data_IF_082877814511
#
_entry.id   IF_082877814511
#
_cell.length_a   1.000
_cell.length_b   1.000
_cell.length_c   1.000
_cell.angle_alpha   90.00
_cell.angle_beta   90.00
_cell.angle_gamma   90.00
#
_symmetry.space_group_name_H-M   'P 1'
#
loop_
_entity.id
_entity.type
_entity.pdbx_description
1 polymer ?
#
# COMPACT_ATOMS: atom_id res chain seq x y z
N UNK A 1 -40.98 -29.37 25.30
CA UNK A 1 -39.56 -29.20 25.08
C UNK A 1 -38.99 -29.14 23.70
N UNK A 2 -39.72 -28.81 23.02
CA UNK A 2 -39.18 -28.96 21.55
C UNK A 2 -38.82 -27.36 20.52
N UNK A 3 -39.56 -26.57 21.64
CA UNK A 3 -39.53 -25.03 21.28
C UNK A 3 -38.33 -24.36 21.33
N UNK A 4 -37.71 -24.45 23.05
CA UNK A 4 -36.50 -23.80 23.31
C UNK A 4 -35.49 -24.12 22.54
N UNK A 5 -35.31 -25.40 21.89
CA UNK A 5 -34.30 -25.33 21.35
C UNK A 5 -33.58 -24.58 19.90
N UNK A 6 -35.34 -24.50 19.42
CA UNK A 6 -34.85 -23.45 17.93
C UNK A 6 -34.74 -22.18 18.03
N UNK A 7 -35.07 -21.39 19.33
CA UNK A 7 -34.66 -20.19 19.84
C UNK A 7 -33.34 -20.08 20.61
N UNK A 8 -32.34 -20.96 20.72
CA UNK A 8 -31.31 -20.78 20.67
C UNK A 8 -30.32 -21.31 19.49
N UNK A 9 -30.91 -22.03 18.84
CA UNK A 9 -30.16 -22.34 17.22
C UNK A 9 -29.93 -20.85 16.67
N UNK A 10 -31.39 -20.32 16.48
CA UNK A 10 -31.39 -18.73 16.07
C UNK A 10 -30.20 -17.55 16.49
N UNK A 11 -30.76 -17.70 18.04
CA UNK A 11 -29.30 -16.75 18.78
C UNK A 11 -27.84 -16.96 18.12
N UNK A 12 -27.20 -18.38 18.04
CA UNK A 12 -25.91 -18.50 17.37
C UNK A 12 -25.88 -18.60 15.70
N UNK A 13 -26.84 -18.24 15.19
CA UNK A 13 -26.49 -17.91 13.72
C UNK A 13 -26.80 -16.16 13.16
N UNK A 14 -26.87 -15.23 14.56
CA UNK A 14 -26.66 -13.66 14.79
C UNK A 14 -25.26 -13.54 14.25
N UNK A 15 -24.50 -14.06 15.32
CA UNK A 15 -23.31 -13.57 15.21
C UNK A 15 -22.04 -13.68 14.63
N UNK A 16 -22.28 -13.99 13.21
CA UNK A 16 -21.69 -14.51 12.14
C UNK A 16 -21.25 -13.37 11.41
N UNK A 17 -21.97 -12.11 11.43
CA UNK A 17 -22.09 -10.97 10.97
C UNK A 17 -20.74 -10.11 11.24
N UNK A 18 -19.38 -10.03 10.99
CA UNK A 18 -18.73 -9.69 11.67
C UNK A 18 -18.36 -8.70 9.77
N UNK A 19 -18.87 -7.65 9.70
CA UNK A 19 -18.96 -6.58 8.59
C UNK A 19 -17.35 -6.48 8.44
N UNK A 20 -16.85 -6.53 7.07
CA UNK A 20 -15.38 -5.99 6.74
C UNK A 20 -15.27 -4.82 7.13
N UNK A 21 -14.72 -4.30 7.75
CA UNK A 21 -14.73 -2.75 8.00
C UNK A 21 -14.68 -1.84 7.22
N UNK A 22 -16.26 -0.84 6.63
CA UNK A 22 -16.24 -0.11 6.15
C UNK A 22 -15.30 0.79 5.23
N UNK A 23 -14.08 0.98 6.37
CA UNK A 23 -13.41 2.17 5.93
C UNK A 23 -12.06 1.65 5.52
N UNK A 24 -11.90 0.15 5.16
CA UNK A 24 -10.72 -0.38 4.15
C UNK A 24 -11.49 -0.83 3.15
N UNK A 25 -10.82 -1.24 2.25
CA UNK A 25 -10.43 -2.06 0.77
C UNK A 25 -9.39 -2.32 1.07
N UNK A 26 -9.38 -3.92 0.56
CA UNK A 26 -8.75 -4.95 0.38
C UNK A 26 -8.52 -5.46 -0.68
N UNK A 27 -7.32 -5.43 -1.61
CA UNK A 27 -7.59 -6.27 -2.95
C UNK A 27 -6.10 -7.28 -2.28
N UNK A 28 -6.60 -8.57 -2.78
CA UNK A 28 -5.48 -9.55 -2.86
C UNK A 28 -4.57 -9.99 -4.18
N UNK A 29 -5.56 -10.02 -5.33
CA UNK A 29 -5.15 -10.55 -6.54
C UNK A 29 -4.81 -8.95 -7.14
N UNK A 30 -3.63 -8.43 -7.20
CA UNK A 30 -3.23 -7.17 -7.48
C UNK A 30 -2.66 -7.27 -9.25
N UNK A 31 -3.23 -6.84 -10.10
CA UNK A 31 -3.11 -7.23 -11.51
C UNK A 31 -2.06 -6.09 -11.89
N UNK A 32 -0.61 -6.63 -12.59
CA UNK A 32 0.19 -5.45 -13.04
C UNK A 32 -0.49 -4.27 -14.34
N UNK A 33 -1.08 -5.20 -15.20
CA UNK A 33 -1.39 -4.90 -16.78
C UNK A 33 -2.34 -3.86 -16.76
N UNK A 34 -3.21 -3.74 -15.73
CA UNK A 34 -4.47 -3.24 -15.44
C UNK A 34 -4.51 -2.66 -14.27
N UNK A 35 -3.33 -1.98 -13.58
CA UNK A 35 -3.63 -1.19 -12.58
C UNK A 35 -3.97 -0.36 -12.03
N UNK A 36 -5.10 0.37 -11.85
CA UNK A 36 -5.40 2.09 -11.16
C UNK A 36 -4.68 1.93 -10.10
N UNK A 37 -3.87 3.15 -9.68
CA UNK A 37 -3.26 3.10 -8.62
C UNK A 37 -4.36 3.52 -7.58
N UNK A 38 -4.42 3.02 -6.42
CA UNK A 38 -5.15 4.30 -5.14
C UNK A 38 -4.19 5.44 -5.26
N UNK A 39 -4.85 6.46 -4.52
CA UNK A 39 -4.22 7.66 -4.31
C UNK A 39 -4.37 8.10 -2.76
N UNK A 40 -3.40 8.10 -2.11
CA UNK A 40 -3.25 8.93 -0.68
C UNK A 40 -2.89 10.20 -0.50
N UNK A 41 -3.39 11.14 0.18
CA UNK A 41 -2.85 12.84 -0.05
C UNK A 41 -3.17 13.50 0.78
N UNK A 42 -2.54 14.70 0.86
CA UNK A 42 -3.21 15.76 2.37
C UNK A 42 -3.07 16.95 1.72
N UNK A 43 -3.92 16.94 -0.08
CA UNK A 43 -3.77 17.83 -0.38
C UNK A 43 -2.99 19.00 -1.08
N UNK A 44 -1.53 18.75 -0.42
CA UNK A 44 -0.47 19.33 -1.00
C UNK A 44 0.40 18.20 -1.77
N UNK A 45 0.11 17.20 -1.22
CA UNK A 45 1.09 16.03 -1.48
C UNK A 45 0.10 14.94 -1.96
N UNK A 46 0.37 14.22 -3.59
CA UNK A 46 -0.47 12.81 -3.15
C UNK A 46 0.17 12.02 -4.03
N UNK A 47 0.18 10.74 -3.37
CA UNK A 47 0.78 9.09 -3.27
C UNK A 47 0.52 8.50 -4.68
N UNK A 48 0.45 8.12 -5.34
CA UNK A 48 -0.60 6.92 -6.28
C UNK A 48 0.66 5.86 -5.95
N UNK A 49 -0.12 4.41 -5.61
CA UNK A 49 0.71 3.42 -5.10
C UNK A 49 0.54 2.75 -6.71
N UNK A 50 1.14 1.74 -6.32
CA UNK A 50 2.21 0.67 -7.38
C UNK A 50 1.81 -0.70 -6.86
N UNK A 51 1.70 -1.55 -8.71
CA UNK A 51 1.30 -3.47 -8.27
C UNK A 51 2.89 -3.71 -7.63
N UNK A 52 3.84 -3.00 -7.75
CA UNK A 52 5.09 -3.40 -7.18
C UNK A 52 5.27 -3.49 -5.88
N UNK A 53 6.10 -4.31 -5.03
CA UNK A 53 6.44 -4.00 -3.71
C UNK A 53 7.44 -2.89 -3.13
N UNK A 54 7.51 -2.11 -2.75
CA UNK A 54 7.46 -1.06 -1.87
C UNK A 54 8.27 0.06 -2.96
N UNK A 55 6.88 -0.09 -3.53
CA UNK A 55 7.06 1.43 -4.82
C UNK A 55 6.19 2.24 -5.14
N UNK A 56 6.03 3.13 -5.38
CA UNK A 56 4.77 4.17 -5.38
C UNK A 56 5.19 4.36 -7.36
N UNK A 57 3.93 4.68 -8.06
CA UNK A 57 4.06 4.88 -9.74
C UNK A 57 4.22 6.76 -9.40
N UNK A 58 3.55 7.47 -8.74
CA UNK A 58 3.85 8.95 -8.74
C UNK A 58 3.88 9.44 -7.84
N UNK A 59 4.36 10.69 -7.18
CA UNK A 59 4.43 11.39 -6.44
C UNK A 59 3.80 12.99 -6.92
N UNK A 60 2.85 13.50 -6.77
CA UNK A 60 2.10 14.62 -7.08
C UNK A 60 2.48 15.74 -6.38
N UNK A 61 2.61 17.32 -6.81
CA UNK A 61 2.45 18.01 -6.00
C UNK A 61 2.02 19.07 -6.47
N UNK A 62 1.05 19.36 -5.31
CA UNK A 62 -0.18 20.55 -5.41
C UNK A 62 0.60 21.88 -5.76
N UNK A 63 -0.13 22.64 -7.24
CA UNK A 63 0.42 23.84 -7.52
C UNK A 63 1.73 23.61 -8.60
N UNK A 64 1.96 22.03 -9.07
CA UNK A 64 3.01 22.20 -9.87
C UNK A 64 2.43 21.23 -11.37
N UNK A 65 2.43 22.16 -12.09
CA UNK A 65 1.98 22.10 -13.74
C UNK A 65 3.16 22.04 -14.57
N UNK A 66 2.79 21.49 -15.76
CA UNK A 66 3.57 21.68 -16.79
C UNK A 66 2.51 21.57 -18.31
N UNK A 67 2.75 22.28 -19.43
CA UNK A 67 1.59 22.65 -20.55
C UNK A 67 2.39 21.02 -21.40
N UNK A 68 3.55 20.10 -21.28
CA UNK A 68 3.93 18.74 -21.91
C UNK A 68 2.72 18.24 -22.49
N UNK A 69 3.03 18.31 -24.02
CA UNK A 69 1.84 17.07 -24.92
C UNK A 69 0.81 17.35 -24.86
N UNK A 70 -0.08 18.10 -24.75
CA UNK A 70 -1.74 18.49 -25.17
C UNK A 70 -2.10 20.14 -25.06
N UNK A 71 -1.04 20.70 -25.66
CA UNK A 71 -1.09 22.04 -26.49
C UNK A 71 -1.53 22.80 -24.84
N UNK A 72 -3.24 23.08 -24.90
CA UNK A 72 -3.75 24.19 -23.77
C UNK A 72 -3.62 23.53 -22.56
N UNK A 73 -3.57 22.26 -22.39
CA UNK A 73 -4.58 21.35 -20.71
C UNK A 73 -3.21 21.14 -19.94
N UNK A 74 -2.96 22.19 -18.88
CA UNK A 74 -2.27 22.11 -17.53
C UNK A 74 -1.81 20.53 -17.06
N UNK A 75 -1.04 19.51 -17.08
CA UNK A 75 -0.71 18.50 -16.68
C UNK A 75 0.09 18.45 -15.27
N UNK A 76 -0.46 17.65 -14.17
CA UNK A 76 0.59 17.62 -12.91
C UNK A 76 1.44 17.18 -13.87
N UNK A 77 2.66 17.93 -12.75
CA UNK A 77 4.04 17.38 -13.23
C UNK A 77 4.19 16.16 -12.14
N UNK A 78 4.75 15.57 -12.46
CA UNK A 78 5.12 13.85 -11.54
C UNK A 78 6.28 14.34 -11.11
N UNK A 79 6.48 14.35 -9.63
CA UNK A 79 7.26 14.93 -8.86
C UNK A 79 8.20 13.96 -9.04
N UNK A 80 9.81 14.40 -8.40
CA UNK A 80 10.67 13.46 -8.25
C UNK A 80 10.19 12.24 -7.23
N UNK A 81 10.35 10.87 -7.34
CA UNK A 81 9.67 9.91 -6.71
C UNK A 81 10.70 9.55 -5.15
N UNK A 82 11.00 9.88 -4.23
CA UNK A 82 11.25 9.59 -3.53
C UNK A 82 11.10 8.98 -2.45
N UNK A 83 9.83 8.07 -3.05
CA UNK A 83 9.44 7.34 -2.04
C UNK A 83 9.65 5.34 -2.73
N UNK A 84 10.73 5.64 -3.87
CA UNK A 84 10.37 4.25 -4.41
C UNK A 84 11.96 3.84 -3.26
N UNK A 85 12.01 2.53 -2.84
CA UNK A 85 13.23 1.87 -2.72
C UNK A 85 13.02 0.27 -2.94
N UNK A 86 14.13 -0.12 -1.82
CA UNK A 86 14.11 -1.30 -2.41
C UNK A 86 15.20 -2.35 -0.87
N UNK A 87 14.67 -3.52 -0.30
CA UNK A 87 15.07 -4.06 0.59
C UNK A 87 15.39 -5.23 -0.42
N UNK A 88 16.91 -5.91 0.19
CA UNK A 88 17.74 -7.15 -0.13
C UNK A 88 17.35 -7.92 1.37
N UNK A 89 17.13 -9.14 1.33
CA UNK A 89 17.09 -10.28 2.12
C UNK A 89 17.86 -11.38 2.12
N UNK A 90 19.17 -11.52 2.69
CA UNK A 90 20.43 -12.71 2.65
C UNK A 90 21.11 -12.38 1.48
N UNK A 91 21.13 -10.95 0.68
CA UNK A 91 21.98 -10.51 -0.78
C UNK A 91 20.80 -10.68 -1.44
N UNK A 92 19.56 -11.53 -1.67
CA UNK A 92 18.57 -11.17 -2.65
C UNK A 92 17.86 -9.79 -2.53
N UNK A 93 17.83 -9.06 -3.63
CA UNK A 93 16.53 -8.01 -3.71
C UNK A 93 14.95 -8.67 -3.87
N UNK A 94 14.29 -7.88 -3.25
CA UNK A 94 12.50 -8.32 -3.18
C UNK A 94 12.66 -7.40 -4.18
N UNK A 95 11.24 -8.52 -5.12
CA UNK A 95 10.41 -7.96 -6.29
C UNK A 95 9.16 -9.14 -6.16
N UNK A 96 8.29 -8.59 -7.47
CA UNK A 96 7.48 -9.25 -7.28
C UNK A 96 7.45 -10.56 -7.74
N UNK A 97 8.43 -11.39 -7.97
CA UNK A 97 8.27 -12.65 -8.90
C UNK A 97 9.01 -13.49 -7.45
N UNK A 98 9.52 -13.03 -6.43
CA UNK A 98 9.92 -13.43 -5.15
C UNK A 98 9.28 -13.57 -3.83
N UNK A 99 8.27 -13.30 -4.05
CA UNK A 99 7.28 -13.07 -2.80
C UNK A 99 5.78 -14.02 -3.14
N UNK A 100 5.19 -13.58 -1.73
CA UNK A 100 3.63 -14.61 -1.78
C UNK A 100 3.30 -13.53 -1.15
N UNK A 101 1.86 -14.01 -1.11
CA UNK A 101 0.56 -13.92 -0.27
C UNK A 101 0.20 -11.85 -0.17
N UNK A 102 0.39 -11.31 -1.98
CA UNK A 102 0.78 -9.67 -1.85
C UNK A 102 -0.82 -9.34 -1.99
N UNK A 103 -0.45 -8.50 -1.04
CA UNK A 103 -1.92 -7.69 -0.76
C UNK A 103 -2.19 -6.20 -0.57
N UNK A 104 -3.06 -5.24 -1.01
CA UNK A 104 -3.08 -4.43 -0.97
C UNK A 104 -4.40 -3.47 -0.02
N UNK A 105 -4.26 -2.73 0.94
CA UNK A 105 -5.00 -2.01 1.57
C UNK A 105 -4.73 -0.41 1.77
N UNK A 106 -6.23 0.27 1.47
CA UNK A 106 -6.80 1.42 1.73
C UNK A 106 -7.18 1.07 2.95
N UNK A 107 -6.96 1.89 3.55
CA UNK A 107 -7.56 2.37 5.42
C UNK A 107 -7.70 4.02 4.63
N UNK A 108 -9.26 4.23 4.23
CA UNK A 108 -10.00 6.10 4.33
C UNK A 108 -9.88 6.59 5.46
N UNK A 109 -10.07 5.88 6.29
CA UNK A 109 -10.03 6.31 7.70
C UNK A 109 -8.63 7.22 8.44
N UNK A 110 -7.62 6.33 7.80
CA UNK A 110 -6.06 7.17 8.62
C UNK A 110 -5.69 7.65 7.28
N UNK A 111 -6.13 7.41 5.72
CA UNK A 111 -5.66 8.47 4.74
C UNK A 111 -4.27 7.32 4.34
N UNK A 112 -3.88 5.93 4.57
CA UNK A 112 -3.01 4.57 4.48
C UNK A 112 -3.21 4.29 3.87
N UNK A 113 -2.05 4.10 2.68
CA UNK A 113 -2.02 2.99 1.97
C UNK A 113 -1.10 2.04 2.56
N UNK A 114 -1.28 0.44 2.62
CA UNK A 114 -0.67 -0.22 2.73
C UNK A 114 -0.36 -1.88 2.01
N UNK A 115 0.78 -1.95 1.71
CA UNK A 115 0.66 -3.53 0.83
C UNK A 115 1.56 -4.32 1.80
N UNK A 116 1.28 -5.29 2.22
CA UNK A 116 1.34 -6.40 2.70
C UNK A 116 1.67 -8.03 2.06
N UNK A 117 3.32 -8.79 1.80
CA UNK A 117 3.74 -9.81 1.50
C UNK A 117 4.53 -10.18 2.08
N UNK A 118 4.76 -11.51 2.10
CA UNK A 118 5.23 -12.84 2.55
C UNK A 118 6.82 -13.48 1.61
N UNK A 119 7.76 -12.97 2.12
CA UNK A 119 8.99 -13.17 1.07
C UNK A 119 9.97 -14.54 1.59
N UNK A 120 9.91 -15.69 0.68
CA UNK A 120 10.44 -16.94 0.61
C UNK A 120 10.31 -17.76 2.20
N UNK A 121 9.07 -17.56 3.31
CA UNK A 121 8.51 -17.67 4.20
C UNK A 121 9.50 -17.23 5.54
N UNK A 122 10.51 -16.72 5.02
CA UNK A 122 11.68 -16.06 5.95
C UNK A 122 11.16 -14.90 6.61
N UNK A 123 10.17 -14.10 6.13
CA UNK A 123 9.75 -13.08 6.77
C UNK A 123 8.45 -12.54 5.98
N UNK A 124 7.48 -11.86 7.17
CA UNK A 124 6.44 -10.41 6.35
C UNK A 124 6.95 -9.66 6.20
N UNK A 125 6.18 -8.50 5.37
CA UNK A 125 6.76 -7.09 5.23
C UNK A 125 5.62 -6.70 4.74
N UNK A 126 5.43 -5.37 5.78
CA UNK A 126 4.18 -4.62 5.47
C UNK A 126 4.95 -3.33 5.37
N UNK A 127 4.57 -2.42 4.19
CA UNK A 127 4.99 -1.53 3.81
C UNK A 127 3.61 -0.37 3.78
N UNK A 128 4.10 0.78 4.49
CA UNK A 128 2.60 1.79 4.63
C UNK A 128 2.97 2.95 4.07
N UNK A 129 2.68 3.62 3.45
CA UNK A 129 2.52 4.80 2.56
C UNK A 129 1.39 5.93 3.25
N UNK A 130 1.92 7.50 3.59
CA UNK A 130 1.05 8.28 4.02
C UNK A 130 1.85 9.37 3.77
N UNK A 131 0.59 10.33 3.40
CA UNK A 131 1.26 11.90 3.15
C UNK A 131 0.92 12.77 4.61
N UNK A 132 1.76 13.82 5.26
CA UNK A 132 1.80 14.17 6.69
C UNK A 132 0.92 14.95 6.60
N UNK A 133 -0.31 15.16 7.29
CA UNK A 133 -1.20 15.91 7.26
C UNK A 133 -1.02 17.44 8.00
N UNK A 134 -0.01 17.43 8.77
CA UNK A 134 0.91 18.59 9.83
C UNK A 134 2.21 19.16 8.91
N UNK A 135 2.34 18.26 7.58
CA UNK A 135 3.60 19.04 7.36
C UNK A 135 3.52 18.74 5.79
N UNK A 136 2.86 19.99 5.14
CA UNK A 136 2.75 19.88 3.77
C UNK A 136 3.99 19.39 2.96
N UNK A 137 3.83 18.99 1.99
CA UNK A 137 4.90 18.25 0.88
C UNK A 137 5.94 17.14 1.51
N UNK A 138 5.48 16.47 2.85
CA UNK A 138 6.04 15.75 3.34
C UNK A 138 5.22 14.50 2.95
N UNK A 139 5.77 13.59 2.64
CA UNK A 139 5.48 12.12 2.80
C UNK A 139 6.51 11.33 3.57
N UNK A 140 5.72 9.79 4.18
CA UNK A 140 6.69 8.76 4.77
C UNK A 140 6.10 7.82 4.46
N UNK A 141 7.14 6.84 4.35
CA UNK A 141 7.21 5.27 3.92
C UNK A 141 7.29 4.65 5.29
N UNK A 142 6.76 3.85 5.83
CA UNK A 142 7.17 2.66 6.43
C UNK A 142 7.10 1.55 6.33
N UNK A 143 8.71 0.48 6.52
CA UNK A 143 8.58 -0.42 6.43
C UNK A 143 9.00 -1.09 7.51
N UNK A 144 8.20 -2.28 7.95
CA UNK A 144 8.03 -3.16 9.23
C UNK A 144 7.98 -4.34 8.08
N UNK A 145 9.43 -5.31 8.93
CA UNK A 145 9.75 -6.79 8.70
C UNK A 145 9.60 -7.59 10.37
N UNK A 146 9.23 -8.35 9.87
CA UNK A 146 8.52 -9.79 10.93
C UNK A 146 9.63 -10.88 10.46
N UNK A 147 10.76 -11.03 11.10
CA UNK A 147 11.31 -12.32 10.97
C UNK A 147 10.89 -13.48 11.14
N UNK A 148 10.58 -14.47 10.67
CA UNK A 148 10.37 -15.98 11.01
C UNK A 148 11.66 -16.83 10.86
N UNK A 149 12.65 -16.42 10.62
CA UNK A 149 13.98 -16.69 10.59
C UNK A 149 15.11 -15.81 10.98
N UNK A 150 16.80 -16.65 10.77
CA UNK A 150 17.28 -15.57 11.07
C UNK A 150 17.99 -14.98 9.89
N UNK A 151 17.83 -13.78 9.29
CA UNK A 151 17.81 -12.95 8.23
C UNK A 151 18.44 -11.61 8.40
N UNK A 152 19.43 -11.65 7.24
CA UNK A 152 20.70 -10.32 6.77
C UNK A 152 19.84 -9.42 5.81
N UNK A 153 19.47 -8.05 6.72
CA UNK A 153 18.57 -7.21 6.10
C UNK A 153 19.12 -6.17 5.65
N UNK A 154 19.12 -5.78 4.43
CA UNK A 154 19.99 -4.78 3.31
C UNK A 154 18.66 -3.57 3.23
N UNK A 155 18.49 -2.50 3.09
CA UNK A 155 17.92 -1.55 2.67
C UNK A 155 18.83 -0.31 1.73
N UNK A 156 18.36 -0.20 0.58
CA UNK A 156 18.89 1.21 -0.27
C UNK A 156 17.54 1.79 -0.59
N UNK A 157 17.73 3.27 -0.58
CA UNK A 157 16.63 4.19 -1.16
C UNK A 157 17.48 4.24 -2.51
N UNK A 158 16.90 3.68 -3.50
CA UNK A 158 17.44 4.40 -4.65
C UNK A 158 16.75 5.49 -5.00
N UNK A 159 17.68 6.65 -5.40
CA UNK A 159 17.25 8.21 -5.90
C UNK A 159 17.29 7.66 -7.26
N UNK A 160 15.73 7.38 -8.26
CA UNK A 160 15.81 7.63 -9.45
C UNK A 160 16.16 9.20 -9.77
N UNK A 161 17.19 9.38 -10.34
CA UNK A 161 17.60 10.32 -11.35
C UNK A 161 16.44 10.91 -12.01
N UNK A 162 16.27 11.78 -12.23
CA UNK A 162 15.11 12.09 -13.39
C UNK A 162 15.75 12.03 -14.76
#
# INVERSE_FOLDING_TARGET
>A
MRKANLLIGLLFLSTSLWGQDPWKITVSNVQTDNYYGVTVGNGMLGIVSSPEPLRTNNVVLAGSYDKYGRGRVSNFLNGFNMLNGFISIDGNRINRNNISGFTQTLDMKKATFTSHFTYADKADITCSYLALRQLPYCAMMVVEVEPKADITIAGVNTQETP
#
